data_IF_200133105254
#
_entry.id   IF_200133105254
#
_cell.length_a   1.000
_cell.length_b   1.000
_cell.length_c   1.000
_cell.angle_alpha   90.00
_cell.angle_beta   90.00
_cell.angle_gamma   90.00
#
_symmetry.space_group_name_H-M   'P 1'
#
loop_
_entity.id
_entity.type
_entity.pdbx_description
1 polymer ?
#
# COMPACT_ATOMS: atom_id res chain seq x y z
N UNK A 1 -2.51 -20.48 0.05
CA UNK A 1 -3.62 -19.71 -0.47
C UNK A 1 -2.99 -18.03 0.02
N UNK A 2 -2.34 -18.39 1.34
CA UNK A 2 -1.94 -16.70 1.95
C UNK A 2 -0.92 -15.98 1.12
N UNK A 3 0.31 -16.89 0.32
CA UNK A 3 1.00 -16.53 -0.93
C UNK A 3 0.31 -15.54 -1.96
N UNK A 4 -0.99 -16.28 -2.35
CA UNK A 4 -1.44 -16.06 -3.48
C UNK A 4 -2.53 -14.66 -2.93
N UNK A 5 -2.74 -14.56 -1.84
CA UNK A 5 -3.57 -13.40 -1.50
C UNK A 5 -3.36 -12.14 -1.20
N UNK A 6 -1.46 -12.24 -0.50
CA UNK A 6 -0.23 -10.99 -0.71
C UNK A 6 0.01 -10.56 -2.09
N UNK A 7 -0.08 -11.78 -2.94
CA UNK A 7 0.94 -11.43 -4.48
C UNK A 7 -1.02 -10.61 -5.09
N UNK A 8 -1.63 -10.75 -5.13
CA UNK A 8 -2.92 -9.97 -5.24
C UNK A 8 -3.02 -8.31 -4.97
N UNK A 9 -3.15 -8.56 -2.96
CA UNK A 9 -2.94 -7.27 -2.39
C UNK A 9 -1.93 -6.39 -3.11
N UNK A 10 -0.49 -6.91 -3.20
CA UNK A 10 0.61 -6.15 -4.08
C UNK A 10 -0.02 -5.56 -5.31
N UNK A 11 -0.51 -6.79 -6.28
CA UNK A 11 -0.67 -5.87 -7.56
C UNK A 11 -1.95 -4.58 -7.64
N UNK A 12 -2.69 -4.99 -6.53
CA UNK A 12 -3.65 -3.78 -6.66
C UNK A 12 -2.94 -3.01 -5.81
N UNK A 13 -2.23 -2.75 -4.73
CA UNK A 13 -1.93 -2.11 -4.04
C UNK A 13 -0.79 -0.77 -5.35
N UNK A 14 0.06 -1.81 -6.39
CA UNK A 14 0.65 -1.16 -7.07
C UNK A 14 -0.17 -0.78 -8.22
N UNK A 15 -1.64 -0.74 -8.40
CA UNK A 15 -1.76 -0.31 -9.28
C UNK A 15 -2.90 0.87 -8.62
N UNK A 16 -3.35 0.93 -7.68
CA UNK A 16 -3.27 2.82 -6.70
C UNK A 16 -1.88 3.83 -7.09
N UNK A 17 -0.63 2.79 -6.79
CA UNK A 17 0.60 3.64 -6.82
C UNK A 17 0.51 4.42 -8.13
N UNK A 18 0.32 3.29 -9.30
CA UNK A 18 0.33 4.22 -10.20
C UNK A 18 -1.43 4.97 -10.72
N UNK A 19 -1.92 5.22 -10.32
CA UNK A 19 -3.11 6.26 -10.46
C UNK A 19 -2.74 7.52 -9.33
N UNK A 20 -2.37 7.03 -8.63
CA UNK A 20 -1.58 8.44 -7.33
C UNK A 20 -0.20 9.33 -8.44
N UNK A 21 0.38 7.88 -9.10
CA UNK A 21 1.53 8.87 -9.35
C UNK A 21 1.09 9.49 -10.89
N UNK A 22 0.23 9.32 -11.55
CA UNK A 22 -0.45 9.29 -12.97
C UNK A 22 -1.04 11.20 -12.45
N UNK A 23 -2.08 11.17 -11.37
CA UNK A 23 -3.15 11.94 -10.81
C UNK A 23 -1.88 12.91 -10.43
N UNK A 24 -0.52 12.94 -9.93
CA UNK A 24 0.02 13.77 -9.02
C UNK A 24 1.27 14.46 -10.15
N UNK A 25 1.42 13.57 -11.43
CA UNK A 25 2.44 14.00 -12.20
C UNK A 25 2.78 15.49 -12.20
N UNK A 26 2.19 16.08 -12.77
CA UNK A 26 2.65 17.23 -13.20
C UNK A 26 3.13 18.06 -11.62
N UNK A 27 2.53 17.72 -10.66
CA UNK A 27 3.19 18.43 -9.32
C UNK A 27 4.09 17.89 -8.58
N UNK A 28 4.73 16.93 -8.98
CA UNK A 28 5.93 15.89 -8.87
C UNK A 28 6.88 16.82 -9.70
N UNK A 29 6.71 16.87 -11.23
CA UNK A 29 7.04 17.39 -12.00
C UNK A 29 7.83 18.94 -11.64
N UNK A 30 7.12 19.70 -11.53
CA UNK A 30 7.11 20.82 -10.92
C UNK A 30 7.77 20.85 -9.62
N UNK A 31 7.58 20.37 -8.91
CA UNK A 31 8.65 20.09 -7.59
C UNK A 31 10.12 19.99 -7.92
N UNK A 32 10.40 18.74 -8.70
CA UNK A 32 11.72 18.43 -9.53
C UNK A 32 12.05 19.78 -10.05
N UNK A 33 11.59 20.45 -10.58
CA UNK A 33 11.80 21.73 -11.46
C UNK A 33 12.20 22.86 -10.30
N UNK A 34 11.73 22.79 -9.64
CA UNK A 34 11.46 24.05 -8.24
C UNK A 34 12.65 23.72 -7.30
N UNK A 35 13.42 22.49 -7.52
CA UNK A 35 14.71 22.16 -6.66
C UNK A 35 15.79 22.06 -7.65
N UNK A 36 15.58 22.58 -8.82
CA UNK A 36 16.72 22.70 -9.41
C UNK A 36 17.49 21.87 -10.15
N UNK A 37 16.59 20.48 -9.80
CA UNK A 37 17.29 19.26 -9.86
C UNK A 37 17.49 18.95 -11.69
N UNK A 38 18.59 19.60 -12.39
CA UNK A 38 18.69 19.54 -13.98
C UNK A 38 18.25 18.07 -14.05
N UNK A 39 17.56 18.27 -15.26
CA UNK A 39 16.68 16.84 -16.62
C UNK A 39 17.90 16.14 -16.60
N UNK A 40 19.06 16.44 -16.51
CA UNK A 40 20.40 15.39 -16.75
C UNK A 40 20.24 14.74 -15.37
N UNK A 41 20.03 15.18 -14.22
CA UNK A 41 20.48 15.05 -12.86
C UNK A 41 19.26 13.32 -12.98
N UNK A 42 18.08 13.77 -13.18
CA UNK A 42 16.94 12.52 -13.23
C UNK A 42 17.27 11.68 -14.08
N UNK A 43 17.67 11.84 -15.44
CA UNK A 43 18.04 10.79 -16.63
C UNK A 43 19.52 10.17 -16.55
N UNK A 44 20.95 10.70 -16.04
CA UNK A 44 21.36 9.95 -15.04
C UNK A 44 21.00 9.11 -14.13
N UNK A 45 20.94 9.87 -13.04
CA UNK A 45 19.94 8.99 -11.95
C UNK A 45 19.33 7.61 -12.31
N UNK A 46 18.25 7.63 -13.10
CA UNK A 46 17.34 6.43 -13.77
C UNK A 46 18.24 5.62 -14.82
N UNK A 47 19.51 6.10 -15.72
CA UNK A 47 20.16 5.30 -16.15
C UNK A 47 21.24 4.27 -15.07
N UNK A 48 21.93 5.02 -14.12
CA UNK A 48 22.36 4.36 -13.00
C UNK A 48 21.41 3.24 -12.72
N UNK A 49 20.61 3.40 -11.88
CA UNK A 49 19.37 2.76 -11.46
C UNK A 49 18.86 1.29 -12.45
N UNK A 50 18.83 1.70 -13.54
CA UNK A 50 18.61 0.67 -15.02
C UNK A 50 20.51 -0.40 -14.62
N UNK A 51 21.25 0.49 -14.66
CA UNK A 51 22.99 -0.56 -14.36
C UNK A 51 22.74 -1.06 -13.34
N UNK A 52 22.42 -0.42 -12.00
CA UNK A 52 22.43 -1.30 -10.79
C UNK A 52 21.38 -2.27 -11.02
N UNK A 53 20.41 -1.94 -11.57
CA UNK A 53 19.23 -3.53 -12.12
C UNK A 53 19.63 -4.51 -12.59
N UNK A 54 20.28 -4.16 -13.36
CA UNK A 54 20.82 -5.26 -14.68
C UNK A 54 21.80 -5.73 -14.11
N UNK A 55 23.05 -5.10 -13.03
CA UNK A 55 23.94 -5.74 -12.37
C UNK A 55 22.87 -6.73 -11.41
N UNK A 56 21.92 -6.66 -10.86
CA UNK A 56 21.73 -7.06 -9.70
C UNK A 56 20.75 -8.36 -10.15
N UNK A 57 20.15 -7.96 -11.71
CA UNK A 57 19.84 -9.35 -12.15
C UNK A 57 20.66 -10.56 -12.49
N UNK A 58 21.75 -10.24 -13.04
CA UNK A 58 23.18 -10.76 -13.19
C UNK A 58 23.54 -11.51 -11.80
N UNK A 59 23.63 -10.74 -10.95
CA UNK A 59 23.91 -11.57 -9.90
C UNK A 59 23.16 -12.14 -9.04
N UNK A 60 21.57 -12.33 -9.58
CA UNK A 60 20.54 -13.06 -9.59
C UNK A 60 20.50 -14.52 -9.86
N UNK A 61 20.93 -14.58 -11.59
CA UNK A 61 21.10 -15.74 -11.85
C UNK A 61 22.26 -16.51 -11.51
N UNK A 62 24.16 -15.88 -11.54
CA UNK A 62 24.83 -16.55 -11.22
C UNK A 62 25.26 -16.15 -10.04
N UNK A 63 24.82 -16.02 -8.87
CA UNK A 63 25.57 -16.13 -8.00
C UNK A 63 24.76 -17.49 -6.77
N UNK A 64 25.49 -18.13 -6.39
CA UNK A 64 25.11 -19.19 -5.87
C UNK A 64 25.17 -18.90 -4.04
N UNK A 65 25.32 -17.71 -3.47
CA UNK A 65 25.80 -17.26 -2.41
C UNK A 65 24.11 -18.20 -1.17
N UNK A 66 24.51 -18.68 -0.21
CA UNK A 66 23.47 -18.85 0.60
C UNK A 66 22.09 -18.01 0.98
N UNK A 67 22.52 -16.71 0.74
CA UNK A 67 21.22 -15.59 0.90
C UNK A 67 20.57 -15.42 -0.55
N UNK A 68 21.15 -15.86 -1.36
CA UNK A 68 20.61 -15.95 -2.88
C UNK A 68 19.75 -16.72 -3.06
N UNK A 69 20.04 -18.06 -3.38
CA UNK A 69 19.44 -19.39 -2.93
C UNK A 69 18.25 -19.45 -1.90
N UNK A 70 18.27 -18.59 -0.64
CA UNK A 70 17.27 -18.65 0.27
C UNK A 70 16.49 -17.87 -0.27
N UNK A 71 16.81 -16.34 -1.10
CA UNK A 71 15.84 -15.32 -1.74
C UNK A 71 15.13 -16.37 -2.94
N UNK A 72 15.61 -16.87 -3.70
CA UNK A 72 15.12 -17.70 -4.71
C UNK A 72 14.32 -18.55 -4.68
N UNK A 73 14.34 -19.52 -3.31
CA UNK A 73 13.49 -20.15 -2.62
C UNK A 73 12.18 -19.75 -2.66
N UNK A 74 12.24 -18.64 -1.62
CA UNK A 74 11.13 -17.03 -1.29
C UNK A 74 10.49 -17.16 -2.55
N UNK A 75 11.20 -16.65 -3.88
CA UNK A 75 10.28 -16.03 -5.27
C UNK A 75 9.46 -17.01 -5.48
N UNK A 76 10.63 -18.35 -5.51
CA UNK A 76 9.54 -19.54 -5.93
C UNK A 76 7.88 -19.88 -5.75
N UNK A 77 8.29 -19.57 -4.30
CA UNK A 77 6.83 -19.71 -3.58
C UNK A 77 5.85 -18.67 -4.00
N UNK A 78 6.62 -17.08 -4.36
CA UNK A 78 5.51 -16.40 -4.90
C UNK A 78 4.96 -16.62 -6.50
N UNK A 79 6.05 -17.28 -6.91
CA UNK A 79 5.39 -17.78 -8.39
C UNK A 79 4.40 -18.34 -8.61
N UNK A 80 4.65 -19.60 -7.69
CA UNK A 80 3.99 -20.50 -7.26
C UNK A 80 2.26 -20.13 -6.91
N UNK A 81 2.43 -19.15 -6.07
CA UNK A 81 1.08 -18.63 -5.46
C UNK A 81 0.38 -17.75 -6.81
N UNK A 82 1.25 -16.84 -7.79
CA UNK A 82 0.67 -16.72 -8.87
C UNK A 82 -0.10 -17.81 -9.54
N UNK A 83 0.67 -19.07 -9.94
CA UNK A 83 0.48 -19.95 -10.56
C UNK A 83 -0.84 -20.34 -10.20
N UNK A 84 -1.00 -20.35 -8.71
CA UNK A 84 -2.13 -21.21 -7.93
C UNK A 84 -3.67 -20.03 -8.24
N UNK A 85 -3.30 -18.53 -8.02
CA UNK A 85 -4.03 -17.96 -8.59
C UNK A 85 -4.80 -17.99 -9.71
N UNK A 86 -4.09 -18.31 -10.97
CA UNK A 86 -3.87 -18.22 -12.22
C UNK A 86 -5.40 -19.51 -12.00
N UNK A 87 -4.73 -20.31 -11.83
CA UNK A 87 -5.48 -21.77 -11.86
C UNK A 87 -6.61 -22.07 -10.98
N UNK A 88 -6.66 -21.37 -10.13
CA UNK A 88 -8.26 -21.70 -9.60
C UNK A 88 -9.13 -20.94 -10.32
N UNK A 89 -10.59 -22.41 -10.47
CA UNK A 89 -12.16 -22.24 -10.67
C UNK A 89 -12.12 -20.93 -10.58
N UNK A 90 -12.41 -20.25 -9.48
CA UNK A 90 -13.55 -19.07 -9.26
C UNK A 90 -12.68 -18.09 -9.18
N UNK A 91 -11.16 -17.76 -9.62
CA UNK A 91 -10.12 -16.53 -9.95
C UNK A 91 -10.86 -15.48 -9.61
N UNK A 92 -11.98 -15.14 -10.70
CA UNK A 92 -12.82 -13.96 -10.78
C UNK A 92 -13.18 -13.53 -9.84
N UNK A 93 -13.81 -14.62 -9.05
CA UNK A 93 -14.98 -13.92 -7.61
C UNK A 93 -14.00 -13.44 -7.05
N UNK A 94 -12.77 -14.62 -6.88
CA UNK A 94 -11.31 -14.07 -6.12
C UNK A 94 -11.03 -12.21 -6.18
N UNK A 95 -10.36 -12.53 -7.34
CA UNK A 95 -10.21 -11.09 -7.65
C UNK A 95 -10.68 -9.81 -7.36
N UNK A 96 -12.39 -10.29 -8.16
CA UNK A 96 -13.21 -8.99 -7.31
C UNK A 96 -13.51 -8.68 -5.73
N UNK A 97 -13.30 -9.86 -4.69
CA UNK A 97 -13.38 -10.03 -3.68
C UNK A 97 -12.30 -8.85 -3.26
N UNK A 98 -11.26 -9.29 -3.27
CA UNK A 98 -9.70 -8.63 -3.25
C UNK A 98 -10.04 -7.14 -3.50
N UNK A 99 -10.50 -6.95 -5.24
CA UNK A 99 -10.77 -5.72 -5.10
C UNK A 99 -11.87 -4.67 -4.81
N UNK A 100 -12.68 -5.12 -3.95
CA UNK A 100 -14.11 -4.79 -3.16
C UNK A 100 -13.23 -4.46 -1.78
N UNK A 101 -12.53 -5.46 -1.23
CA UNK A 101 -11.77 -5.15 0.35
C UNK A 101 -10.45 -3.69 -0.21
N UNK A 102 -9.73 -4.18 -0.97
CA UNK A 102 -9.31 -2.11 -1.29
C UNK A 102 -10.14 -0.88 -1.68
N UNK A 103 -10.94 -1.13 -2.06
CA UNK A 103 -11.94 -0.11 -2.64
C UNK A 103 -12.48 0.31 -1.85
N UNK A 104 -13.15 -0.87 -0.74
CA UNK A 104 -13.72 -0.05 0.77
C UNK A 104 -12.71 0.21 1.64
N UNK A 105 -11.20 -0.22 1.59
CA UNK A 105 -10.34 1.06 2.39
C UNK A 105 -10.56 2.03 1.66
N UNK A 106 -10.10 2.32 0.57
CA UNK A 106 -9.92 3.91 0.22
C UNK A 106 -11.38 4.19 0.54
N UNK A 107 -12.61 3.80 0.23
CA UNK A 107 -13.87 4.65 0.67
C UNK A 107 -13.85 4.87 2.03
N UNK A 108 -13.81 4.15 3.10
CA UNK A 108 -13.16 4.27 4.64
C UNK A 108 -12.46 5.43 4.89
N UNK A 109 -11.14 5.34 3.98
CA UNK A 109 -10.26 6.51 4.30
C UNK A 109 -10.57 7.60 3.49
N UNK A 110 -11.54 8.17 2.82
CA UNK A 110 -12.30 8.88 1.62
C UNK A 110 -13.52 9.33 3.00
N UNK A 111 -13.99 8.79 3.16
CA UNK A 111 -15.29 9.48 4.38
C UNK A 111 -14.42 9.91 5.76
N UNK A 112 -13.62 9.36 6.23
CA UNK A 112 -12.81 10.15 7.33
C UNK A 112 -12.60 11.36 7.32
N UNK A 113 -12.23 11.84 6.20
CA UNK A 113 -11.35 12.98 5.66
C UNK A 113 -12.66 14.30 5.88
N UNK A 114 -13.81 13.70 5.69
CA UNK A 114 -15.05 14.50 6.75
C UNK A 114 -15.27 14.70 7.96
N UNK A 115 -14.11 13.59 8.84
CA UNK A 115 -14.52 14.05 10.14
C UNK A 115 -14.04 15.41 11.13
N UNK A 116 -12.60 15.95 9.90
CA UNK A 116 -12.06 17.02 10.39
C UNK A 116 -12.89 18.16 9.65
N UNK A 117 -12.80 19.49 10.08
CA UNK A 117 -13.03 20.43 8.98
C UNK A 117 -11.90 21.39 8.21
N UNK A 118 -10.73 20.47 8.60
CA UNK A 118 -9.67 21.22 8.02
C UNK A 118 -9.41 19.97 6.88
N UNK A 119 -9.85 19.22 6.77
CA UNK A 119 -9.29 17.99 5.76
C UNK A 119 -10.71 17.70 5.08
N UNK A 120 -11.80 18.27 5.13
CA UNK A 120 -13.12 17.99 4.43
C UNK A 120 -12.76 18.58 3.19
N UNK A 121 -11.65 19.68 3.14
CA UNK A 121 -11.85 20.76 1.56
C UNK A 121 -10.34 19.71 0.57
N UNK A 122 -10.08 18.58 0.96
CA UNK A 122 -8.73 17.76 0.39
C UNK A 122 -9.19 17.11 -1.04
N UNK A 123 -8.43 17.87 -1.58
CA UNK A 123 -8.99 17.25 -2.95
C UNK A 123 -8.57 15.70 -3.29
N UNK A 124 -9.44 15.20 -3.62
CA UNK A 124 -9.14 13.49 -3.92
C UNK A 124 -8.00 12.77 -4.55
N UNK A 125 -7.68 13.72 -5.53
CA UNK A 125 -5.90 13.25 -5.34
C UNK A 125 -4.69 13.48 -4.45
N UNK A 126 -4.95 13.65 -3.53
CA UNK A 126 -4.25 14.17 -1.79
C UNK A 126 -4.69 13.30 -1.06
N UNK A 127 -6.14 12.93 -1.35
CA UNK A 127 -6.79 11.62 -0.43
C UNK A 127 -5.94 10.17 -1.21
N UNK A 128 -6.23 9.91 -2.88
CA UNK A 128 -5.29 8.95 -3.14
C UNK A 128 -3.76 8.62 -2.37
N UNK A 129 -2.85 9.81 -2.25
CA UNK A 129 -1.73 10.18 -1.62
C UNK A 129 -1.23 9.74 -0.46
N UNK A 130 -2.34 10.29 0.57
CA UNK A 130 -2.60 9.90 1.73
C UNK A 130 -2.67 8.39 2.16
N UNK A 131 -3.62 7.58 1.36
CA UNK A 131 -4.15 6.47 1.10
C UNK A 131 -2.65 5.56 1.03
N UNK A 132 -2.14 5.67 -0.38
CA UNK A 132 -1.15 5.30 -0.63
C UNK A 132 -0.10 4.81 0.64
N UNK A 133 0.69 6.05 0.56
CA UNK A 133 1.70 6.30 1.79
C UNK A 133 1.13 5.74 3.42
N UNK A 134 -0.20 5.76 3.91
CA UNK A 134 -0.68 5.21 5.12
C UNK A 134 -0.63 3.45 4.67
N UNK A 135 -1.20 3.17 3.67
CA UNK A 135 -0.79 1.62 3.47
C UNK A 135 0.64 0.70 3.37
N UNK A 136 1.52 1.95 2.78
CA UNK A 136 2.97 1.18 2.90
C UNK A 136 3.34 1.66 4.32
N UNK A 137 3.12 2.54 4.98
CA UNK A 137 3.09 2.50 6.67
C UNK A 137 2.88 1.28 7.75
N UNK A 138 1.79 1.04 6.89
CA UNK A 138 1.25 -0.11 7.61
C UNK A 138 2.07 -1.59 7.39
N UNK A 139 1.89 -1.91 6.14
CA UNK A 139 3.20 -2.62 5.79
C UNK A 139 4.67 -2.81 5.90
N UNK A 140 5.21 -1.69 6.32
CA UNK A 140 6.98 -1.39 6.45
C UNK A 140 6.62 -1.23 7.91
N UNK A 141 5.22 -1.34 9.14
CA UNK A 141 5.77 -1.28 10.57
C UNK A 141 4.95 -2.08 11.28
N UNK A 142 4.76 -2.22 12.47
CA UNK A 142 4.16 -3.50 12.96
C UNK A 142 2.71 -3.01 13.20
N UNK A 143 2.18 -3.13 11.93
CA UNK A 143 0.84 -2.78 11.84
C UNK A 143 0.24 -1.11 11.60
N UNK A 144 1.39 -0.37 11.69
CA UNK A 144 1.05 0.79 11.21
C UNK A 144 0.88 1.96 12.64
N UNK A 145 1.24 1.66 13.67
CA UNK A 145 1.34 1.61 15.11
C UNK A 145 2.83 3.06 14.78
N UNK A 146 2.09 4.54 14.82
CA UNK A 146 2.95 5.72 15.00
C UNK A 146 3.49 6.00 13.52
N UNK A 147 3.72 4.93 12.93
CA UNK A 147 4.02 4.99 11.38
C UNK A 147 3.04 5.39 10.98
N UNK A 148 1.62 5.02 10.72
CA UNK A 148 0.92 5.23 10.02
C UNK A 148 0.28 6.75 10.25
N UNK A 149 -0.11 7.41 11.36
CA UNK A 149 -0.14 9.01 11.80
C UNK A 149 0.98 9.85 11.13
N UNK A 150 2.17 9.70 10.99
CA UNK A 150 3.64 10.09 10.62
C UNK A 150 3.45 10.42 9.30
N UNK A 151 3.04 9.22 8.39
CA UNK A 151 3.37 8.98 6.98
C UNK A 151 1.98 9.88 6.51
N UNK A 152 0.21 9.74 6.98
CA UNK A 152 -0.44 10.92 6.75
C UNK A 152 -0.17 12.19 6.82
N UNK A 153 1.04 12.82 7.77
CA UNK A 153 1.16 13.92 8.40
C UNK A 153 2.31 14.85 7.44
N UNK A 154 3.00 13.81 7.30
CA UNK A 154 3.98 13.62 6.44
C UNK A 154 3.64 14.50 4.70
N UNK A 155 2.57 13.35 4.22
CA UNK A 155 2.01 13.79 2.80
C UNK A 155 1.28 14.99 3.30
N UNK A 156 0.11 15.13 3.93
CA UNK A 156 -0.60 16.11 3.91
C UNK A 156 -0.01 17.95 4.15
N UNK A 157 1.11 17.78 4.75
CA UNK A 157 1.87 18.81 5.11
C UNK A 157 2.52 18.82 3.44
N UNK A 158 2.77 18.04 2.82
CA UNK A 158 3.52 19.23 1.05
C UNK A 158 2.13 19.33 0.99
N UNK A 159 1.14 19.28 0.88
CA UNK A 159 -0.19 19.91 0.56
C UNK A 159 -0.76 21.16 1.08
N UNK A 160 0.14 22.00 2.06
CA UNK A 160 -0.17 23.05 3.14
C UNK A 160 -1.08 22.67 4.14
N UNK A 161 -1.33 21.06 4.73
CA UNK A 161 -2.45 20.93 5.84
C UNK A 161 -1.00 21.24 7.37
N UNK A 162 -1.67 21.39 8.11
CA UNK A 162 -0.43 21.60 9.10
C UNK A 162 -0.15 19.85 9.70
N UNK A 163 1.12 19.69 9.88
CA UNK A 163 1.41 18.55 10.53
C UNK A 163 1.16 17.91 11.61
N UNK A 164 0.22 18.78 12.67
CA UNK A 164 -0.86 18.70 14.09
C UNK A 164 -1.98 17.46 13.04
N UNK A 165 -3.05 18.61 12.57
CA UNK A 165 -3.85 17.99 11.77
C UNK A 165 -3.79 16.67 11.13
N UNK A 166 -2.51 16.49 10.38
CA UNK A 166 -2.35 15.23 9.46
C UNK A 166 -1.99 13.90 10.82
N UNK A 167 -0.92 14.27 11.63
CA UNK A 167 -1.35 13.57 12.87
C UNK A 167 -2.66 13.01 13.12
N UNK A 168 -3.36 14.00 13.73
CA UNK A 168 -4.70 14.04 14.07
C UNK A 168 -5.59 12.92 13.33
N UNK A 169 -5.75 13.30 11.93
CA UNK A 169 -6.12 12.39 10.94
C UNK A 169 -5.73 11.33 11.10
N UNK A 170 -4.47 11.10 11.04
CA UNK A 170 -3.97 9.40 11.49
C UNK A 170 -4.34 8.79 12.05
N UNK A 171 -4.30 9.40 13.57
CA UNK A 171 -4.36 8.60 14.58
C UNK A 171 -5.87 8.56 14.60
N UNK A 172 -6.91 9.55 14.14
CA UNK A 172 -7.87 9.03 14.27
C UNK A 172 -8.56 7.90 13.32
N UNK A 173 -8.18 7.73 11.68
CA UNK A 173 -8.26 6.59 11.10
C UNK A 173 -7.62 5.35 11.59
N UNK A 174 -6.16 5.04 11.93
CA UNK A 174 -5.65 4.11 12.66
C UNK A 174 -6.77 3.97 13.90
N UNK A 175 -6.68 4.35 14.60
CA UNK A 175 -7.42 4.03 15.66
C UNK A 175 -9.06 3.25 15.56
N UNK A 176 -9.57 4.04 14.71
CA UNK A 176 -10.68 3.79 13.85
C UNK A 176 -10.80 2.37 13.54
N UNK A 177 -9.81 2.07 12.79
CA UNK A 177 -9.61 1.12 12.32
C UNK A 177 -9.23 -0.07 12.80
N UNK A 178 -8.41 -0.06 13.75
CA UNK A 178 -8.18 -1.43 14.71
C UNK A 178 -9.22 -1.58 16.03
N UNK A 179 -10.04 -0.32 16.15
CA UNK A 179 -11.19 -0.71 17.44
C UNK A 179 -12.55 -1.79 16.48
N UNK A 180 -12.50 -1.45 15.21
CA UNK A 180 -13.27 -2.06 14.14
C UNK A 180 -13.34 -3.40 13.81
N UNK A 181 -11.72 -3.52 13.22
CA UNK A 181 -11.32 -5.02 13.46
C UNK A 181 -10.98 -5.99 14.48
N UNK A 182 -11.10 -5.66 16.27
CA UNK A 182 -10.89 -5.97 17.15
C UNK A 182 -12.39 -6.32 16.95
N UNK A 183 -13.54 -5.54 17.29
CA UNK A 183 -15.09 -5.15 17.08
C UNK A 183 -15.42 -6.40 16.43
N UNK A 184 -15.08 -6.62 15.05
CA UNK A 184 -15.36 -7.79 14.39
C UNK A 184 -15.02 -9.38 14.42
N UNK A 185 -13.95 -8.89 14.73
CA UNK A 185 -13.09 -10.34 15.38
C UNK A 185 -13.59 -10.84 17.01
N UNK A 186 -13.85 -10.15 17.83
CA UNK A 186 -14.52 -10.34 19.00
C UNK A 186 -15.86 -11.31 18.24
N UNK A 187 -16.40 -10.23 17.67
CA UNK A 187 -18.25 -10.75 17.81
C UNK A 187 -18.07 -12.22 16.82
N UNK A 188 -17.21 -12.40 15.65
CA UNK A 188 -16.63 -13.33 14.77
C UNK A 188 -15.92 -14.71 15.69
N UNK A 189 -15.29 -14.72 16.53
CA UNK A 189 -15.05 -15.40 18.10
C UNK A 189 -16.48 -15.84 18.50
N UNK A 190 -17.29 -15.10 18.92
CA UNK A 190 -18.56 -15.20 19.41
C UNK A 190 -19.60 -16.52 19.13
N UNK A 191 -19.54 -15.67 17.29
CA UNK A 191 -20.61 -16.50 16.67
C UNK A 191 -20.20 -17.44 16.11
N UNK A 192 -18.80 -17.80 15.90
CA UNK A 192 -18.23 -18.99 15.09
C UNK A 192 -18.91 -20.38 15.67
N UNK A 193 -18.27 -20.74 17.20
CA UNK A 193 -19.18 -21.96 17.59
C UNK A 193 -20.65 -21.98 17.68
N UNK A 194 -21.36 -20.98 17.88
CA UNK A 194 -22.79 -20.81 17.94
C UNK A 194 -22.75 -21.50 16.19
N UNK A 195 -22.85 -21.15 15.19
CA UNK A 195 -23.27 -21.09 13.80
C UNK A 195 -22.37 -22.09 13.13
N UNK A 196 -21.49 -22.79 14.06
CA UNK A 196 -20.60 -24.27 13.60
C UNK A 196 -21.50 -25.37 14.37
N UNK A 197 -22.09 -25.52 15.00
CA UNK A 197 -22.85 -26.26 16.46
C UNK A 197 -23.66 -27.34 15.68
N UNK A 198 -23.79 -27.38 14.24
CA UNK A 198 -24.61 -28.07 13.49
C UNK A 198 -24.17 -28.54 12.60
N UNK A 199 -23.15 -28.16 12.49
CA UNK A 199 -21.96 -29.27 11.21
C UNK A 199 -20.93 -30.24 12.04
#
# INVERSE_FOLDING_TARGET
TIVAERIVDLLIFFLFVCIGFISQFEKIYQFLLSKNIAIKTIITSGIVSVILFIIFIFIWIYAEWNIIVKLKKKLSGLIEGMATVYKMKDKWKYIFHSFLIWFSYLTMFYVAIFALPETSKISFDIVIMGFIFGSLAVGFSNGGLGAYPFSIALIFSLYGISNNIGIAFGWLVWTSQTILAILLGLISYVLLPVLNRNK
#
